data_IF_475796580967
#
_entry.id   IF_475796580967
#
_cell.length_a   1.000
_cell.length_b   1.000
_cell.length_c   1.000
_cell.angle_alpha   90.00
_cell.angle_beta   90.00
_cell.angle_gamma   90.00
#
_symmetry.space_group_name_H-M   'P 1'
#
loop_
_entity.id
_entity.type
_entity.pdbx_description
1 polymer ?
#
# COMPACT_ATOMS: atom_id res chain seq x y z
N UNK A 1 32.89 -7.43 -11.07
CA UNK A 1 32.21 -8.21 -9.89
C UNK A 1 31.94 -7.11 -9.23
N UNK A 2 30.93 -6.75 -8.21
CA UNK A 2 30.47 -5.88 -7.38
C UNK A 2 30.38 -6.67 -5.89
N UNK A 3 30.93 -7.51 -5.70
CA UNK A 3 30.83 -8.56 -4.77
C UNK A 3 31.12 -8.15 -3.71
N UNK A 4 32.25 -6.79 -3.62
CA UNK A 4 32.47 -6.29 -2.16
C UNK A 4 31.43 -5.02 -1.73
N UNK A 5 30.26 -4.94 -2.31
CA UNK A 5 29.65 -3.56 -2.22
C UNK A 5 28.69 -4.06 -1.05
N UNK A 6 28.96 -2.54 -0.06
CA UNK A 6 28.35 -2.67 1.42
C UNK A 6 27.26 -1.80 1.06
N UNK A 7 26.96 -1.02 0.29
CA UNK A 7 26.31 0.13 0.07
C UNK A 7 25.62 0.48 -1.37
N UNK A 8 24.77 0.17 -1.56
CA UNK A 8 23.81 0.67 -3.17
C UNK A 8 23.30 1.91 -2.67
N UNK A 9 23.60 2.84 -3.34
CA UNK A 9 22.33 4.24 -3.12
C UNK A 9 22.46 4.77 -4.40
N UNK A 10 21.15 4.73 -4.90
CA UNK A 10 20.30 4.44 -6.28
C UNK A 10 19.63 5.81 -6.19
N UNK A 11 18.95 6.26 -5.13
CA UNK A 11 17.85 7.40 -4.94
C UNK A 11 17.88 8.00 -5.71
N UNK A 12 16.92 8.92 -5.90
CA UNK A 12 16.56 10.04 -6.35
C UNK A 12 16.82 10.14 -8.23
N UNK A 13 16.91 8.69 -8.55
CA UNK A 13 17.30 8.50 -10.25
C UNK A 13 15.62 8.51 -11.47
N UNK A 14 15.89 7.60 -12.21
CA UNK A 14 14.64 7.56 -13.35
C UNK A 14 14.42 5.80 -13.56
N UNK A 15 15.15 5.07 -12.43
CA UNK A 15 15.02 3.52 -12.61
C UNK A 15 13.05 3.26 -12.13
N UNK A 16 13.15 2.20 -13.57
CA UNK A 16 12.11 1.77 -13.49
C UNK A 16 12.37 0.09 -12.82
N UNK A 17 13.18 -0.51 -12.71
CA UNK A 17 13.60 -2.13 -12.34
C UNK A 17 14.95 -1.89 -11.37
N UNK A 18 15.04 -3.18 -10.35
CA UNK A 18 15.93 -3.52 -9.54
C UNK A 18 16.42 -4.58 -11.06
N UNK A 19 17.93 -4.63 -11.09
CA UNK A 19 18.08 -5.82 -11.93
C UNK A 19 17.74 -7.36 -11.33
N UNK A 20 17.28 -8.48 -12.01
CA UNK A 20 17.01 -9.81 -11.70
C UNK A 20 18.51 -10.49 -10.93
N UNK A 21 19.25 -10.04 -10.84
CA UNK A 21 20.54 -10.91 -10.27
C UNK A 21 21.11 -9.80 -9.05
N UNK A 22 20.00 -8.90 -8.90
CA UNK A 22 20.37 -8.28 -7.39
C UNK A 22 21.09 -8.87 -6.07
N UNK A 23 20.39 -10.18 -6.01
CA UNK A 23 20.55 -11.22 -4.71
C UNK A 23 22.59 -11.32 -5.36
N UNK A 24 23.01 -11.30 -5.99
CA UNK A 24 24.06 -11.71 -6.29
C UNK A 24 25.26 -11.05 -5.16
N UNK A 25 24.71 -9.43 -5.02
CA UNK A 25 25.19 -8.66 -4.08
C UNK A 25 25.39 -9.28 -2.34
N UNK A 26 26.22 -10.42 -2.32
CA UNK A 26 26.15 -10.94 -0.98
C UNK A 26 26.63 -10.11 0.26
N UNK A 27 26.95 -9.41 -0.10
CA UNK A 27 27.69 -8.26 1.08
C UNK A 27 27.08 -6.91 0.84
N UNK A 28 26.13 -6.64 0.57
CA UNK A 28 25.00 -5.39 0.46
C UNK A 28 24.86 -5.35 1.87
N UNK A 29 24.66 -4.72 2.49
CA UNK A 29 23.77 -4.51 3.68
C UNK A 29 23.50 -3.28 3.47
N UNK A 30 23.05 -2.04 3.01
CA UNK A 30 22.22 -1.39 2.61
C UNK A 30 21.90 -1.08 0.96
N UNK A 31 20.37 -0.59 1.02
CA UNK A 31 20.03 -0.66 -0.83
C UNK A 31 19.25 0.40 -0.52
N UNK A 32 19.25 1.74 -0.92
CA UNK A 32 18.45 2.45 -1.15
C UNK A 32 18.33 3.12 -2.43
N UNK A 33 17.05 2.96 -3.04
CA UNK A 33 16.48 2.71 -3.86
C UNK A 33 15.28 4.06 -4.16
N UNK A 34 14.70 4.96 -3.24
CA UNK A 34 13.95 5.71 -3.07
C UNK A 34 13.55 6.83 -4.15
N UNK A 35 12.41 7.27 -4.20
CA UNK A 35 12.52 8.15 -5.33
C UNK A 35 13.00 7.87 -6.94
N UNK A 36 12.31 6.98 -7.14
CA UNK A 36 12.77 6.61 -8.40
C UNK A 36 11.02 6.16 -9.43
N UNK A 37 11.21 4.83 -9.97
CA UNK A 37 9.67 4.94 -10.98
C UNK A 37 10.06 3.41 -10.97
N UNK A 38 10.21 2.73 -9.80
CA UNK A 38 10.27 1.27 -9.76
C UNK A 38 8.93 0.78 -9.62
N UNK A 39 8.33 -0.48 -10.35
CA UNK A 39 7.19 -0.92 -10.19
C UNK A 39 7.11 -2.30 -10.04
N UNK A 40 7.99 -2.75 -9.64
CA UNK A 40 8.46 -4.61 -8.96
C UNK A 40 9.90 -4.47 -8.61
N UNK A 41 10.30 -5.15 -7.56
CA UNK A 41 11.46 -5.95 -7.57
C UNK A 41 11.24 -7.28 -7.76
N UNK A 42 12.40 -7.75 -7.62
CA UNK A 42 12.95 -9.44 -8.01
C UNK A 42 12.73 -10.41 -7.03
N UNK A 43 12.13 -11.57 -7.36
CA UNK A 43 12.63 -12.86 -5.97
C UNK A 43 13.90 -12.72 -5.67
N UNK A 44 15.28 -12.68 -6.70
CA UNK A 44 16.19 -12.53 -5.73
C UNK A 44 17.15 -11.38 -4.85
N UNK A 45 15.93 -10.08 -4.42
CA UNK A 45 15.79 -9.11 -3.31
C UNK A 45 16.31 -10.00 -2.18
N UNK A 46 15.30 -11.33 -2.01
CA UNK A 46 15.47 -12.36 -0.41
C UNK A 46 16.78 -13.10 -0.69
N UNK A 47 17.99 -12.80 -1.51
CA UNK A 47 18.91 -13.17 -1.38
C UNK A 47 19.79 -12.11 -0.71
N UNK A 48 19.36 -11.25 -0.55
CA UNK A 48 20.18 -9.95 0.02
C UNK A 48 20.18 -10.16 1.81
N UNK A 49 20.76 -11.53 2.13
CA UNK A 49 20.85 -12.05 3.44
C UNK A 49 21.45 -10.84 4.36
N UNK A 50 22.81 -10.13 4.03
CA UNK A 50 23.15 -9.03 5.33
C UNK A 50 22.48 -7.61 4.68
N UNK A 51 21.32 -7.36 4.36
CA UNK A 51 21.00 -5.98 4.43
C UNK A 51 19.97 -5.77 5.96
N UNK A 52 20.20 -4.90 6.36
CA UNK A 52 19.67 -4.46 7.48
C UNK A 52 18.86 -3.34 7.32
N UNK A 53 19.22 -2.74 6.11
CA UNK A 53 18.37 -1.25 5.59
C UNK A 53 17.97 -1.64 4.12
N UNK A 54 16.94 -1.40 4.12
CA UNK A 54 16.09 -1.34 2.72
C UNK A 54 14.73 -0.42 2.44
N UNK A 55 15.38 0.55 1.47
CA UNK A 55 14.43 2.02 1.37
C UNK A 55 14.09 1.60 -0.03
N UNK A 56 12.61 1.89 -0.17
CA UNK A 56 11.63 1.39 -1.07
C UNK A 56 10.74 2.27 -1.65
N UNK A 57 10.85 3.58 -0.63
CA UNK A 57 9.95 4.57 -0.60
C UNK A 57 10.27 5.47 -2.09
N UNK A 58 8.46 5.93 -1.98
CA UNK A 58 8.61 6.73 -3.28
C UNK A 58 8.99 6.18 -4.64
N UNK A 59 8.25 4.82 -5.13
CA UNK A 59 8.58 4.33 -6.21
C UNK A 59 6.59 4.30 -7.08
N UNK A 60 6.69 3.22 -7.64
CA UNK A 60 5.45 2.53 -8.22
C UNK A 60 5.33 1.39 -7.88
N UNK A 61 6.02 0.70 -7.09
CA UNK A 61 5.79 -0.89 -6.23
C UNK A 61 3.93 -0.82 -6.46
N UNK A 62 3.62 -2.26 -6.86
CA UNK A 62 2.40 -2.65 -7.06
C UNK A 62 2.35 -3.62 -6.21
N UNK A 63 3.32 -4.69 -5.89
CA UNK A 63 3.26 -5.81 -5.10
C UNK A 63 4.42 -5.72 -4.59
N UNK A 64 5.15 -6.86 -3.97
CA UNK A 64 6.44 -7.20 -3.17
C UNK A 64 6.44 -9.24 -3.49
N UNK A 65 7.41 -9.64 -3.63
CA UNK A 65 7.42 -10.91 -3.45
C UNK A 65 8.04 -11.00 -2.06
N UNK A 66 7.33 -12.61 -2.34
CA UNK A 66 7.48 -12.85 -0.84
C UNK A 66 8.48 -13.49 -0.47
N UNK A 67 9.55 -13.23 -1.29
CA UNK A 67 10.96 -14.08 -0.57
C UNK A 67 11.69 -12.54 0.32
N UNK A 68 10.86 -11.53 0.19
CA UNK A 68 11.31 -10.40 1.26
C UNK A 68 11.44 -11.20 2.62
N UNK A 69 10.52 -12.12 3.17
CA UNK A 69 10.69 -12.47 4.37
C UNK A 69 12.27 -12.91 4.47
N UNK A 70 12.69 -13.37 3.57
CA UNK A 70 14.21 -14.28 3.79
C UNK A 70 15.32 -13.25 4.39
N UNK A 71 14.85 -11.90 4.09
CA UNK A 71 15.92 -10.94 4.48
C UNK A 71 16.16 -10.73 6.13
N UNK A 72 16.83 -12.00 6.87
CA UNK A 72 16.70 -12.30 8.63
C UNK A 72 17.52 -11.13 8.98
N UNK A 73 18.38 -10.37 8.36
CA UNK A 73 19.11 -9.02 8.96
C UNK A 73 18.37 -7.61 8.94
N UNK A 74 17.50 -7.25 7.74
CA UNK A 74 16.40 -6.55 7.60
C UNK A 74 16.06 -5.75 9.52
N UNK A 75 15.94 -4.67 9.36
CA UNK A 75 16.18 -3.86 10.77
C UNK A 75 15.08 -2.55 9.86
N UNK A 76 15.31 -1.65 9.40
CA UNK A 76 14.58 -0.93 8.43
C UNK A 76 14.08 -1.13 7.24
N UNK A 77 12.78 -0.94 7.27
CA UNK A 77 11.64 -1.64 6.13
C UNK A 77 10.92 -0.22 5.34
N UNK A 78 11.58 0.45 4.19
CA UNK A 78 10.87 1.85 3.69
C UNK A 78 9.76 1.16 2.54
N UNK A 79 8.65 1.40 2.33
CA UNK A 79 7.97 1.37 1.33
C UNK A 79 6.72 2.35 1.11
N UNK A 80 6.70 3.38 1.90
CA UNK A 80 5.82 4.52 1.62
C UNK A 80 5.86 4.87 0.28
N UNK A 81 4.74 5.69 0.06
CA UNK A 81 4.52 6.60 -1.05
C UNK A 81 4.43 5.51 -2.50
N UNK A 82 4.22 4.35 -2.50
CA UNK A 82 3.85 3.45 -3.44
C UNK A 82 2.63 3.20 -3.96
N UNK A 83 2.24 1.74 -4.79
CA UNK A 83 0.80 1.59 -5.23
C UNK A 83 0.67 0.26 -4.43
N UNK A 84 1.30 -0.05 -3.45
CA UNK A 84 0.87 -1.41 -2.94
C UNK A 84 -0.32 -1.40 -2.79
N UNK A 85 -1.26 -2.18 -3.23
CA UNK A 85 -2.73 -2.91 -2.85
C UNK A 85 -2.42 -4.14 -1.88
N UNK A 86 -1.33 -5.06 -1.76
CA UNK A 86 -0.82 -6.10 -1.19
C UNK A 86 0.42 -6.39 -0.45
N UNK A 87 0.22 -7.02 0.43
CA UNK A 87 1.53 -7.48 1.25
C UNK A 87 1.44 -9.00 1.01
N UNK A 88 2.71 -9.49 0.64
CA UNK A 88 2.72 -10.93 1.13
C UNK A 88 2.65 -11.14 3.03
N UNK A 89 1.82 -12.00 3.38
CA UNK A 89 1.68 -12.49 4.64
C UNK A 89 2.79 -13.11 5.25
N UNK A 90 3.84 -13.38 4.31
CA UNK A 90 5.40 -13.97 4.85
C UNK A 90 5.98 -13.02 5.31
N UNK A 91 5.42 -11.62 5.04
CA UNK A 91 5.96 -10.20 5.54
C UNK A 91 6.34 -10.33 6.64
N UNK A 92 5.35 -10.93 7.97
CA UNK A 92 5.53 -11.16 8.90
C UNK A 92 6.33 -12.52 9.62
N UNK A 93 6.87 -12.55 8.55
CA UNK A 93 8.42 -14.07 9.46
C UNK A 93 9.30 -12.60 9.41
N UNK A 94 9.69 -11.87 9.22
CA UNK A 94 10.75 -10.53 9.38
C UNK A 94 10.64 -10.19 10.87
N UNK A 95 12.04 -10.22 11.65
CA UNK A 95 12.11 -10.07 12.81
C UNK A 95 12.33 -8.29 12.92
N UNK A 96 11.16 -7.72 12.84
CA UNK A 96 10.56 -6.07 12.56
C UNK A 96 10.46 -5.66 14.26
N UNK A 97 10.54 -4.48 14.47
CA UNK A 97 10.07 -3.84 15.25
C UNK A 97 8.91 -2.94 14.17
N UNK A 98 7.75 -3.46 14.11
CA UNK A 98 6.90 -3.08 13.33
C UNK A 98 5.89 -1.49 13.96
N UNK A 99 5.98 -1.10 15.42
CA UNK A 99 5.88 0.05 15.65
C UNK A 99 7.13 0.77 16.08
N UNK A 100 8.17 0.53 16.41
CA UNK A 100 9.52 0.96 17.16
C UNK A 100 9.84 1.72 16.15
N UNK A 101 10.30 2.99 17.04
CA UNK A 101 11.33 4.27 16.49
C UNK A 101 12.86 3.89 17.34
N UNK A 102 14.03 4.69 16.15
CA UNK A 102 15.14 4.68 16.65
C UNK A 102 15.15 5.55 17.62
N UNK A 103 16.45 5.86 17.87
CA UNK A 103 17.29 6.76 18.65
C UNK A 103 17.07 8.07 18.53
N UNK A 104 16.97 8.28 17.12
CA UNK A 104 16.59 9.53 16.09
C UNK A 104 15.22 9.84 15.62
N UNK A 105 14.37 8.90 16.27
CA UNK A 105 12.82 8.98 16.11
C UNK A 105 12.38 8.22 14.61
N UNK A 106 13.38 8.01 14.06
CA UNK A 106 13.10 6.97 12.81
C UNK A 106 12.44 5.58 13.26
N UNK A 107 11.25 5.39 12.43
CA UNK A 107 10.78 4.60 12.32
C UNK A 107 11.47 3.23 11.91
N UNK A 108 11.49 1.98 12.14
CA UNK A 108 12.21 1.28 11.81
C UNK A 108 10.92 0.57 10.39
N UNK A 109 9.80 0.56 10.32
CA UNK A 109 8.78 0.45 9.39
C UNK A 109 8.49 1.46 8.90
N UNK A 110 7.60 1.85 7.82
CA UNK A 110 7.25 2.77 7.44
C UNK A 110 6.53 2.74 6.09
N UNK A 111 5.17 2.21 5.67
CA UNK A 111 4.16 2.03 4.43
C UNK A 111 3.34 3.06 4.10
N UNK A 112 3.38 4.42 4.92
CA UNK A 112 2.26 5.14 4.50
C UNK A 112 2.13 5.63 2.73
N UNK A 113 0.95 5.80 2.10
CA UNK A 113 0.37 6.04 1.15
C UNK A 113 1.12 5.16 -0.22
N UNK A 114 0.42 4.17 0.37
CA UNK A 114 0.26 3.18 -0.59
C UNK A 114 -1.56 2.85 -0.41
N UNK A 115 -2.12 1.49 -1.48
CA UNK A 115 -3.44 1.51 -1.42
C UNK A 115 -4.00 0.11 -0.49
N UNK A 116 -2.97 -0.34 0.60
CA UNK A 116 -3.16 -0.94 1.64
C UNK A 116 -4.74 -1.00 2.31
N UNK A 117 -5.92 -1.48 1.80
CA UNK A 117 -7.17 -0.91 1.90
C UNK A 117 -7.58 -2.28 2.79
N UNK A 118 -7.36 -3.31 2.33
CA UNK A 118 -8.10 -4.70 2.62
C UNK A 118 -6.66 -5.98 2.47
N UNK A 119 -7.16 -7.15 3.45
CA UNK A 119 -6.35 -8.34 3.62
C UNK A 119 -5.30 -8.26 3.65
N UNK A 120 -4.54 -6.91 4.81
CA UNK A 120 -3.53 -6.73 5.22
C UNK A 120 -2.93 -7.74 6.20
N UNK A 121 -2.16 -8.10 6.47
CA UNK A 121 -1.17 -9.11 6.96
C UNK A 121 -0.99 -8.60 8.40
N UNK A 122 -1.40 -8.79 9.53
CA UNK A 122 -1.51 -8.66 11.27
C UNK A 122 -0.90 -7.75 11.63
N UNK A 123 1.02 -7.96 11.45
CA UNK A 123 1.65 -7.43 11.68
C UNK A 123 2.06 -6.01 11.21
N UNK A 124 1.57 -5.77 9.98
CA UNK A 124 1.53 -4.47 9.36
C UNK A 124 0.31 -3.78 9.74
N UNK A 125 -0.75 -4.65 9.94
CA UNK A 125 -2.06 -3.59 10.18
C UNK A 125 -2.16 -2.98 11.50
N UNK A 126 -1.68 -3.79 12.60
CA UNK A 126 -1.10 -3.31 13.62
C UNK A 126 -0.15 -2.33 14.21
N UNK A 127 0.56 -2.11 13.06
CA UNK A 127 1.61 -1.07 13.49
C UNK A 127 1.16 0.13 13.66
N UNK A 128 1.94 1.00 14.43
CA UNK A 128 1.62 2.12 14.70
C UNK A 128 2.39 3.59 13.62
N UNK A 129 2.71 2.33 12.78
CA UNK A 129 3.33 2.96 11.56
C UNK A 129 3.12 3.05 10.23
N UNK A 130 2.02 2.22 10.05
CA UNK A 130 1.06 1.83 8.55
C UNK A 130 1.49 2.95 8.26
N UNK A 131 0.36 4.14 8.83
CA UNK A 131 0.33 5.63 8.03
C UNK A 131 1.65 6.65 7.93
N UNK A 132 2.90 6.26 8.24
CA UNK A 132 4.27 7.03 7.97
C UNK A 132 4.77 7.01 6.82
N UNK A 133 5.16 8.17 6.69
CA UNK A 133 6.25 8.44 5.39
C UNK A 133 7.46 8.95 6.05
N UNK A 134 8.37 9.19 5.30
CA UNK A 134 9.37 10.65 5.34
C UNK A 134 9.28 11.35 4.51
N UNK A 135 9.34 12.49 4.84
CA UNK A 135 9.50 14.00 4.21
C UNK A 135 10.22 13.36 2.60
N UNK A 136 9.46 13.89 1.72
CA UNK A 136 10.46 13.22 0.08
C UNK A 136 11.71 13.61 -0.29
N UNK A 137 12.44 15.36 0.13
CA UNK A 137 13.06 15.97 -0.06
C UNK A 137 14.42 15.59 0.70
N UNK A 138 14.36 15.43 1.94
CA UNK A 138 15.47 15.29 2.76
C UNK A 138 15.42 14.15 4.12
N UNK A 139 14.32 13.39 4.27
CA UNK A 139 13.99 12.30 4.93
C UNK A 139 14.27 12.31 6.10
N UNK A 140 14.30 13.48 6.52
CA UNK A 140 14.65 14.59 8.03
C UNK A 140 13.47 14.32 9.18
N UNK A 141 12.31 13.72 8.64
CA UNK A 141 11.29 13.68 9.70
C UNK A 141 10.49 12.80 8.76
N UNK A 142 9.42 12.43 9.91
CA UNK A 142 7.84 11.67 9.86
C UNK A 142 7.04 12.74 9.16
N UNK A 143 6.09 12.20 8.72
CA UNK A 143 4.85 12.88 7.99
C UNK A 143 3.82 11.06 8.21
N UNK A 144 2.79 12.10 8.26
CA UNK A 144 1.49 11.66 8.33
C UNK A 144 0.83 11.32 6.73
N UNK A 145 0.76 9.86 6.44
CA UNK A 145 0.96 9.68 4.87
C UNK A 145 -0.63 8.43 5.02
N UNK A 146 -1.51 8.78 5.40
CA UNK A 146 -2.62 7.84 5.03
C UNK A 146 -2.26 6.99 4.16
N UNK A 147 -2.79 5.57 3.82
CA UNK A 147 -2.93 4.75 2.70
C UNK A 147 -4.33 5.70 2.01
N UNK A 148 -4.01 5.38 0.67
CA UNK A 148 -5.11 6.11 -0.87
C UNK A 148 -5.73 4.44 -0.97
N UNK A 149 -6.96 4.69 0.46
CA UNK A 149 -8.25 3.67 -0.09
C UNK A 149 -8.95 4.67 -0.44
N UNK A 150 -9.13 4.27 -1.75
CA UNK A 150 -10.75 4.96 -2.47
C UNK A 150 -11.56 4.31 -1.77
N UNK A 151 -12.26 4.42 -1.11
CA UNK A 151 -13.63 3.54 -0.67
C UNK A 151 -13.69 3.50 -2.06
N UNK A 152 -14.36 2.26 -2.02
CA UNK A 152 -14.88 1.65 -3.54
C UNK A 152 -16.08 2.13 -3.70
N UNK A 153 -16.12 3.17 -4.16
CA UNK A 153 -16.94 3.90 -4.84
C UNK A 153 -17.92 3.61 -5.67
N UNK A 154 -18.74 3.28 -6.17
CA UNK A 154 -19.61 2.98 -7.18
C UNK A 154 -19.79 1.06 -6.70
N UNK A 155 -19.38 0.46 -5.66
CA UNK A 155 -19.58 -0.80 -5.38
C UNK A 155 -21.10 -1.46 -5.35
N UNK A 156 -21.92 -0.85 -5.46
CA UNK A 156 -23.46 -0.77 -5.41
C UNK A 156 -23.87 -1.78 -4.11
N UNK A 157 -23.46 -1.99 -3.36
CA UNK A 157 -23.33 -2.77 -2.10
C UNK A 157 -23.37 -1.25 -1.06
N UNK A 158 -24.85 -0.76 -0.96
CA UNK A 158 -24.88 0.18 0.13
C UNK A 158 -25.24 0.33 1.27
N UNK A 159 -25.96 -1.46 1.63
CA UNK A 159 -26.03 -1.22 2.96
C UNK A 159 -25.10 -2.53 3.43
N UNK A 160 -23.86 -2.46 2.85
CA UNK A 160 -22.70 -3.76 3.42
C UNK A 160 -23.04 -4.82 3.57
N UNK A 161 -23.68 -6.02 2.89
CA UNK A 161 -24.49 -7.04 3.95
C UNK A 161 -23.61 -7.91 2.83
N UNK A 162 -22.87 -7.46 2.00
CA UNK A 162 -21.87 -8.05 1.06
C UNK A 162 -22.41 -8.77 -0.63
N UNK A 163 -23.49 -7.99 -1.08
CA UNK A 163 -24.36 -8.60 -2.19
C UNK A 163 -25.19 -7.43 -2.16
N UNK A 164 -24.93 -6.87 -4.07
CA UNK A 164 -25.78 -6.35 -4.46
C UNK A 164 -27.24 -6.60 -5.26
N UNK A 165 -28.55 -6.17 -4.67
CA UNK A 165 -29.62 -6.63 -4.58
C UNK A 165 -30.71 -5.39 -4.48
N UNK A 166 -31.69 -5.64 -4.65
CA UNK A 166 -32.69 -4.91 -4.45
C UNK A 166 -32.68 -4.18 -3.35
N UNK A 167 -32.14 -4.64 -2.37
CA UNK A 167 -32.26 -3.64 -1.24
C UNK A 167 -31.37 -2.48 -1.27
N UNK A 168 -30.69 -2.29 -1.84
CA UNK A 168 -29.11 -1.47 -2.37
C UNK A 168 -29.99 -0.76 -3.26
N UNK A 169 -30.90 -0.91 -4.18
CA UNK A 169 -31.38 -0.17 -4.67
C UNK A 169 -32.54 0.53 -4.35
N UNK A 170 -33.38 0.12 -3.21
CA UNK A 170 -34.20 0.99 -2.36
C UNK A 170 -33.44 1.53 -1.27
N UNK A 171 -32.64 1.50 -0.93
CA UNK A 171 -31.70 2.07 0.09
C UNK A 171 -30.70 3.78 -0.64
N UNK A 172 -30.60 3.51 -2.00
CA UNK A 172 -29.89 4.23 -2.61
C UNK A 172 -30.93 5.63 -3.46
N UNK A 173 -32.11 5.05 -3.12
CA UNK A 173 -33.47 5.87 -4.03
C UNK A 173 -34.20 6.55 -2.84
N UNK A 174 -33.49 6.27 -1.28
CA UNK A 174 -34.26 6.85 -0.65
C UNK A 174 -33.03 7.59 0.06
N UNK A 175 -31.78 7.62 -0.41
CA UNK A 175 -31.24 8.52 -0.60
C UNK A 175 -30.97 9.82 -0.98
N UNK A 176 -31.54 9.44 -2.49
CA UNK A 176 -31.83 10.56 -3.81
C UNK A 176 -32.99 11.56 -3.32
N UNK A 177 -34.05 10.42 -2.63
CA UNK A 177 -35.13 11.22 -2.23
C UNK A 177 -34.75 12.30 -0.87
N UNK A 178 -33.68 12.09 -0.63
CA UNK A 178 -33.59 12.86 1.13
C UNK A 178 -34.30 12.16 2.15
N UNK A 179 -34.64 10.77 2.37
CA UNK A 179 -35.88 10.13 3.08
C UNK A 179 -34.69 9.75 4.24
N UNK A 180 -33.50 9.53 4.12
CA UNK A 180 -32.28 9.06 5.40
C UNK A 180 -30.57 9.95 4.71
N UNK A 181 -30.67 10.01 6.13
CA UNK A 181 -29.18 10.60 6.28
C UNK A 181 -28.21 9.51 6.10
N UNK A 182 -27.29 9.42 4.79
CA UNK A 182 -26.79 8.62 4.50
C UNK A 182 -25.01 8.73 4.76
N UNK A 183 -24.18 7.46 5.45
CA UNK A 183 -22.85 7.94 6.01
C UNK A 183 -22.27 8.17 4.91
N UNK A 184 -20.74 8.92 4.36
CA UNK A 184 -20.04 9.17 3.29
C UNK A 184 -19.82 7.47 2.88
N UNK A 185 -19.66 5.98 3.40
CA UNK A 185 -19.47 5.19 2.89
C UNK A 185 -20.66 4.69 2.12
N UNK A 186 -21.88 4.70 2.84
CA UNK A 186 -23.26 4.67 2.25
C UNK A 186 -23.41 5.26 0.83
N UNK A 187 -23.20 7.03 0.71
CA UNK A 187 -22.83 7.53 -0.46
C UNK A 187 -21.86 7.34 -1.61
N UNK A 188 -20.85 6.82 -0.77
CA UNK A 188 -19.70 6.38 -1.69
C UNK A 188 -20.00 4.77 -2.21
N UNK A 189 -20.70 4.07 -1.59
CA UNK A 189 -20.77 2.92 -2.65
C UNK A 189 -22.29 3.26 -3.72
N UNK A 190 -23.12 3.98 -2.88
CA UNK A 190 -24.51 4.43 -4.12
C UNK A 190 -24.09 5.12 -5.56
N UNK A 191 -22.83 5.67 -5.77
CA UNK A 191 -22.52 6.83 -6.37
C UNK A 191 -21.98 5.38 -7.57
N UNK A 192 -22.43 5.19 -8.23
CA UNK A 192 -22.29 3.88 -9.28
C UNK A 192 -21.61 4.43 -10.71
N UNK A 193 -21.22 5.71 -11.07
CA UNK A 193 -20.74 6.03 -12.00
C UNK A 193 -19.71 7.23 -11.65
N UNK A 194 -19.40 7.21 -10.31
CA UNK A 194 -18.54 8.26 -9.87
C UNK A 194 -18.18 9.54 -10.34
N UNK A 195 -19.35 10.55 -10.56
CA UNK A 195 -19.78 11.68 -10.65
C UNK A 195 -19.75 12.76 -9.41
N UNK A 196 -19.57 11.72 -8.19
CA UNK A 196 -19.91 12.52 -6.79
C UNK A 196 -21.08 13.00 -6.73
N UNK A 197 -22.19 12.39 -7.02
CA UNK A 197 -23.83 13.07 -6.93
C UNK A 197 -24.29 12.18 -7.30
N UNK A 198 -25.45 11.59 -5.87
CA UNK A 198 -25.77 10.43 -5.92
C UNK A 198 -27.18 10.63 -6.78
N UNK A 199 -28.13 10.18 -7.48
CA UNK A 199 -28.68 10.29 -8.60
C UNK A 199 -29.46 9.26 -9.40
N UNK A 200 -30.34 9.80 -9.90
CA UNK A 200 -31.52 8.51 -10.64
C UNK A 200 -30.13 7.76 -11.39
N UNK A 201 -29.23 8.16 -11.94
CA UNK A 201 -28.44 8.05 -12.97
C UNK A 201 -27.78 6.59 -12.15
N UNK A 202 -27.16 6.37 -10.71
CA UNK A 202 -26.40 5.56 -10.20
C UNK A 202 -27.47 4.48 -9.72
N UNK A 203 -28.56 4.47 -9.78
CA UNK A 203 -29.94 3.62 -9.58
C UNK A 203 -30.39 2.76 -10.94
N UNK A 204 -30.22 3.32 -12.04
CA UNK A 204 -30.37 3.13 -13.28
C UNK A 204 -29.00 1.82 -13.62
N UNK A 205 -28.18 2.21 -12.90
CA UNK A 205 -26.54 1.74 -13.19
C UNK A 205 -26.77 0.20 -12.53
N UNK A 206 -27.22 0.47 -11.24
CA UNK A 206 -27.28 -0.34 -9.86
C UNK A 206 -28.23 -1.57 -10.57
N UNK A 207 -29.27 -0.78 -11.16
CA UNK A 207 -30.67 -2.00 -11.55
C UNK A 207 -29.94 -2.70 -12.84
N UNK A 208 -29.47 -1.98 -13.55
CA UNK A 208 -28.43 -2.69 -15.00
C UNK A 208 -28.13 -3.44 -14.37
N UNK A 209 -26.94 -3.59 -13.29
CA UNK A 209 -26.09 -4.50 -12.38
C UNK A 209 -26.58 -5.86 -11.85
N UNK A 210 -27.79 -5.58 -11.74
CA UNK A 210 -28.84 -6.98 -11.13
C UNK A 210 -29.22 -8.13 -11.82
N UNK A 211 -29.59 -7.00 -12.68
CA UNK A 211 -30.28 -7.55 -13.74
C UNK A 211 -29.47 -8.72 -15.28
N UNK A 212 -28.15 -8.05 -15.04
CA UNK A 212 -27.45 -8.59 -16.05
C UNK A 212 -26.42 -10.17 -15.68
#
# INVERSE_FOLDING_TARGET
SLSSLATLQVDKNSLTALPNDIGNLSNLTALIASNNFIESIPESVGDLSNVWYLDLGYNNLETLPSSISNMSFLQYLYLFGNNLSSLPESICDLDLDWSGLDNSFMPYFACGGNQLCDNIPDCVANSDNFDIGLEANYYSFTIDLPQDCEENCGSGDVNADESIDVLDVVTTVNIVLGNIDASESELCAADMNNDLNIDVLDVVTMVNLILN
#
